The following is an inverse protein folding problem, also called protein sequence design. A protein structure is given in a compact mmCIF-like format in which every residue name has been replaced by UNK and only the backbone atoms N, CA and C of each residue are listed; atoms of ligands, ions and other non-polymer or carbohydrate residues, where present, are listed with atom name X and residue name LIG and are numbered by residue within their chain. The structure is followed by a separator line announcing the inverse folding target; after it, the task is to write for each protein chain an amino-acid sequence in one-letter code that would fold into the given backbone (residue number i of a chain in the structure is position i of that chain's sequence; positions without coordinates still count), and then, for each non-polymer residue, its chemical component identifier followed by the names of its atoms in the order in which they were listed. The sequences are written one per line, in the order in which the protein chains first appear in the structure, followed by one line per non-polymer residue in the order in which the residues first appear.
data_IF_304577515512
#
_entry.id   IF_304577515512
#
_cell.length_a   1.000
_cell.length_b   1.000
_cell.length_c   1.000
_cell.angle_alpha   90.00
_cell.angle_beta   90.00
_cell.angle_gamma   90.00
#
_symmetry.space_group_name_H-M   'P 1'
#
loop_
_entity.id
_entity.type
_entity.pdbx_description
1 polymer ?
#
# COMPACT_ATOMS: atom_id res chain seq x y z
N UNK A 1 8.40 -6.57 -0.04
CA UNK A 1 8.03 -6.16 -1.22
C UNK A 1 9.19 -6.73 -2.41
N UNK A 2 10.17 -7.51 -2.05
CA UNK A 2 10.94 -7.66 -3.20
C UNK A 2 11.91 -9.11 -3.29
N UNK A 3 11.10 -10.09 -2.49
CA UNK A 3 11.34 -11.49 -2.78
C UNK A 3 10.78 -11.91 -4.20
N UNK A 4 9.58 -11.19 -4.67
CA UNK A 4 8.95 -11.31 -5.63
C UNK A 4 9.62 -11.10 -6.60
N UNK A 5 10.81 -10.23 -7.17
CA UNK A 5 11.22 -9.38 -8.21
C UNK A 5 12.92 -10.38 -7.88
N UNK A 6 13.17 -11.22 -6.94
CA UNK A 6 14.50 -11.46 -7.43
C UNK A 6 14.16 -12.89 -7.95
N UNK A 7 12.83 -13.09 -8.13
CA UNK A 7 12.60 -14.76 -8.82
C UNK A 7 11.45 -14.70 -9.60
N UNK A 8 11.50 -13.63 -10.32
CA UNK A 8 10.47 -13.64 -11.34
C UNK A 8 8.60 -13.64 -10.70
N UNK A 9 8.54 -13.70 -9.69
CA UNK A 9 7.03 -14.04 -9.33
C UNK A 9 6.42 -12.47 -9.62
N UNK A 10 4.98 -12.56 -10.11
CA UNK A 10 4.15 -11.61 -10.64
C UNK A 10 2.90 -12.16 -10.01
N UNK A 11 2.14 -11.38 -9.78
CA UNK A 11 0.72 -11.54 -9.33
C UNK A 11 -0.23 -12.13 -10.72
N UNK A 12 -1.16 -12.86 -10.13
CA UNK A 12 -1.42 -13.57 -11.27
C UNK A 12 -3.29 -12.61 -11.37
N UNK A 13 -3.50 -12.70 -12.47
CA UNK A 13 -4.90 -12.24 -13.37
C UNK A 13 -6.08 -12.57 -12.14
N UNK A 14 -5.93 -13.73 -12.03
CA UNK A 14 -7.10 -14.34 -10.82
C UNK A 14 -7.01 -13.61 -9.55
N UNK A 15 -5.95 -13.44 -8.89
CA UNK A 15 -5.38 -13.30 -7.68
C UNK A 15 -5.54 -11.56 -7.74
N UNK A 16 -5.14 -11.13 -8.71
CA UNK A 16 -5.75 -9.80 -9.27
C UNK A 16 -6.99 -9.46 -8.69
N UNK A 17 -7.78 -10.08 -9.89
CA UNK A 17 -9.11 -9.67 -10.14
C UNK A 17 -9.81 -10.01 -8.52
N UNK A 18 -9.68 -11.07 -7.69
CA UNK A 18 -10.45 -11.18 -6.32
C UNK A 18 -9.78 -9.99 -5.64
N UNK A 19 -8.61 -10.05 -5.85
CA UNK A 19 -7.90 -9.25 -4.82
C UNK A 19 -8.95 -7.67 -4.36
N UNK A 20 -9.37 -7.01 -6.50
CA UNK A 20 -10.32 -6.04 -6.26
C UNK A 20 -12.18 -6.89 -6.17
N UNK A 21 -12.11 -7.38 -6.22
CA UNK A 21 -13.22 -8.09 -5.64
C UNK A 21 -13.56 -7.58 -4.23
N UNK A 22 -12.59 -8.51 -3.65
CA UNK A 22 -12.63 -8.51 -2.29
C UNK A 22 -12.51 -6.68 -1.63
N UNK A 23 -11.77 -5.93 -2.06
CA UNK A 23 -11.89 -4.77 -1.88
C UNK A 23 -13.05 -3.76 -2.55
N UNK A 24 -13.63 -4.23 -3.20
CA UNK A 24 -14.72 -3.97 -3.31
C UNK A 24 -15.77 -4.34 -2.12
N UNK A 25 -15.96 -5.56 -2.24
CA UNK A 25 -17.30 -6.02 -1.39
C UNK A 25 -16.71 -5.73 0.07
N UNK A 26 -15.43 -5.15 0.77
CA UNK A 26 -15.08 -4.86 1.57
C UNK A 26 -15.63 -2.93 1.86
N UNK A 27 -15.90 -2.59 0.85
CA UNK A 27 -16.38 -1.85 0.83
C UNK A 27 -15.27 -0.51 1.21
N UNK A 28 -14.31 -0.46 0.52
CA UNK A 28 -13.06 0.12 0.33
C UNK A 28 -12.74 1.41 -0.53
N UNK A 29 -12.97 2.54 -0.53
CA UNK A 29 -12.66 3.93 -1.25
C UNK A 29 -11.76 4.03 -1.96
N UNK A 30 -10.18 3.40 -1.35
CA UNK A 30 -9.53 3.68 -1.97
C UNK A 30 -8.89 2.81 -2.47
N UNK A 31 -7.78 2.48 -3.44
CA UNK A 31 -6.96 1.50 -4.19
C UNK A 31 -5.53 1.19 -3.86
N UNK A 32 -4.79 1.42 -3.06
CA UNK A 32 -3.39 1.76 -3.75
C UNK A 32 -2.09 -0.18 -4.33
N UNK A 33 -2.08 0.41 -5.89
CA UNK A 33 -1.36 -0.38 -6.56
C UNK A 33 0.22 -0.06 -6.04
N UNK A 34 0.91 -0.62 -5.54
CA UNK A 34 2.36 -1.00 -4.98
C UNK A 34 2.69 -2.42 -5.17
N UNK A 35 3.59 -2.67 -4.51
CA UNK A 35 5.08 -4.04 -4.64
C UNK A 35 5.80 -3.77 -4.94
N UNK A 36 7.06 -5.04 -5.78
CA UNK A 36 7.81 -4.25 -6.44
C UNK A 36 7.78 -2.89 -7.17
N UNK A 37 7.50 -3.27 -8.56
CA UNK A 37 7.72 -2.32 -9.24
C UNK A 37 6.27 -3.00 -10.43
N UNK A 38 5.19 -2.08 -9.85
CA UNK A 38 4.18 -2.32 -10.45
C UNK A 38 4.31 -2.09 -12.36
N UNK A 39 4.84 -1.56 -12.81
CA UNK A 39 5.07 -1.07 -14.11
C UNK A 39 5.98 -1.92 -14.90
N UNK A 40 6.47 -3.13 -14.00
CA UNK A 40 7.66 -4.16 -14.40
C UNK A 40 6.57 -5.60 -14.71
N UNK A 41 5.27 -5.36 -14.00
CA UNK A 41 4.38 -6.75 -14.48
C UNK A 41 4.35 -6.66 -16.09
N UNK A 42 3.96 -7.59 -16.30
CA UNK A 42 3.93 -7.90 -18.23
C UNK A 42 2.56 -7.06 -18.21
N UNK A 43 1.44 -7.86 -17.76
CA UNK A 43 -0.14 -7.61 -17.72
C UNK A 43 -0.38 -6.36 -16.87
N UNK A 44 0.75 -5.20 -16.82
CA UNK A 44 0.45 -4.19 -16.00
C UNK A 44 -0.78 -3.06 -16.38
N UNK A 45 -0.87 -3.22 -18.01
CA UNK A 45 -1.85 -2.01 -18.67
C UNK A 45 -3.00 -2.62 -18.07
N UNK A 46 -3.13 -4.27 -18.65
CA UNK A 46 -4.52 -4.92 -18.26
C UNK A 46 -4.98 -4.98 -17.03
N UNK A 47 -4.39 -5.37 -15.92
CA UNK A 47 -4.00 -4.74 -14.50
C UNK A 47 -5.33 -3.53 -14.09
N UNK A 48 -4.66 -2.64 -14.54
CA UNK A 48 -5.08 -1.22 -14.22
C UNK A 48 -6.13 -0.82 -14.73
N UNK A 49 -6.33 -1.66 -16.38
CA UNK A 49 -7.36 -1.15 -16.80
C UNK A 49 -8.67 -2.13 -16.42
N UNK A 50 -8.54 -3.03 -15.75
CA UNK A 50 -9.48 -4.24 -14.78
C UNK A 50 -9.90 -3.54 -14.00
N UNK A 51 -9.05 -2.80 -13.42
CA UNK A 51 -9.08 -2.21 -11.81
C UNK A 51 -10.41 -0.87 -12.43
N UNK A 52 -9.34 -0.08 -13.07
CA UNK A 52 -10.82 1.41 -13.62
C UNK A 52 -11.99 0.81 -14.27
N UNK A 53 -12.58 -0.36 -14.98
CA UNK A 53 -13.59 -0.65 -15.09
C UNK A 53 -14.58 -1.11 -13.91
N UNK A 54 -14.24 -1.74 -13.04
CA UNK A 54 -14.43 -2.39 -11.74
C UNK A 54 -15.30 -1.12 -10.70
N UNK A 55 -13.89 -0.36 -10.69
CA UNK A 55 -14.30 1.22 -9.97
C UNK A 55 -15.04 1.76 -10.70
N UNK A 56 -15.22 2.11 -11.99
CA UNK A 56 -16.51 2.98 -12.33
C UNK A 56 -17.92 2.56 -12.30
N UNK A 57 -18.19 1.58 -12.07
CA UNK A 57 -19.34 0.91 -11.95
C UNK A 57 -19.82 0.35 -10.81
N UNK A 58 -18.88 1.10 -9.35
CA UNK A 58 -19.37 1.02 -8.00
C UNK A 58 -19.59 1.85 -7.71
N UNK A 59 -20.64 2.07 -6.79
CA UNK A 59 -20.93 3.60 -6.25
C UNK A 59 -21.25 3.47 -4.59
N UNK A 60 -20.89 3.75 -3.50
CA UNK A 60 -20.87 4.06 -2.37
C UNK A 60 -21.53 5.19 -2.08
N UNK A 61 -21.68 5.16 -0.47
CA UNK A 61 -22.58 6.53 -0.09
C UNK A 61 -21.60 7.52 0.53
N UNK A 62 -19.96 7.01 -0.03
CA UNK A 62 -19.47 8.36 0.20
C UNK A 62 -18.75 8.80 -1.13
N UNK A 63 -19.12 8.06 -1.88
CA UNK A 63 -18.92 8.45 -4.03
C UNK A 63 -18.21 7.24 -4.08
N UNK A 64 -17.47 7.22 -5.80
CA UNK A 64 -16.52 5.97 -6.22
C UNK A 64 -15.33 5.54 -5.57
N UNK A 65 -14.93 4.84 -5.54
CA UNK A 65 -13.52 4.51 -5.20
C UNK A 65 -12.85 5.13 -6.31
N UNK A 66 -11.18 5.25 -5.18
CA UNK A 66 -10.56 5.69 -6.32
C UNK A 66 -9.76 5.05 -5.85
N UNK A 67 -8.30 4.98 -7.37
CA UNK A 67 -7.11 4.10 -7.07
C UNK A 67 -5.34 5.39 -7.14
N UNK A 68 -4.89 4.94 -6.58
CA UNK A 68 -3.66 5.43 -6.80
C UNK A 68 -2.26 4.32 -7.27
N UNK A 69 -1.00 4.72 -7.52
CA UNK A 69 -0.17 3.84 -8.08
C UNK A 69 1.40 4.35 -7.59
N UNK A 70 1.85 3.48 -6.70
CA UNK A 70 3.27 3.81 -6.69
C UNK A 70 4.26 3.07 -6.92
N UNK A 71 5.39 4.02 -8.00
CA UNK A 71 6.52 3.24 -8.28
C UNK A 71 8.10 4.13 -8.23
N UNK A 72 8.97 3.22 -8.56
CA UNK A 72 10.01 3.50 -8.78
C UNK A 72 10.59 4.48 -9.60
N UNK A 73 9.73 4.71 -10.72
CA UNK A 73 9.96 5.77 -12.09
C UNK A 73 10.65 4.56 -12.90
N UNK A 74 11.29 3.57 -12.89
CA UNK A 74 12.20 3.12 -13.76
C UNK A 74 11.62 3.18 -14.70
N UNK A 75 10.41 3.05 -15.31
CA UNK A 75 9.55 3.14 -16.58
C UNK A 75 10.01 4.48 -17.32
N UNK A 76 10.07 5.18 -16.31
CA UNK A 76 10.48 6.59 -17.74
C UNK A 76 12.18 6.45 -18.64
N UNK A 77 12.69 5.81 -18.06
CA UNK A 77 13.97 4.93 -19.30
C UNK A 77 13.20 4.17 -20.51
N UNK A 78 12.52 3.71 -20.41
CA UNK A 78 11.87 2.86 -21.24
C UNK A 78 10.41 3.63 -22.05
N UNK A 79 10.82 3.73 -23.90
CA UNK A 79 9.27 4.54 -24.35
C UNK A 79 8.11 3.33 -23.95
N UNK A 80 8.26 1.79 -24.08
CA UNK A 80 7.30 1.28 -24.30
C UNK A 80 6.46 1.55 -22.94
N UNK A 81 7.22 1.57 -21.62
CA UNK A 81 6.56 1.19 -20.20
C UNK A 81 6.25 3.32 -20.03
N UNK A 82 6.78 3.96 -20.48
CA UNK A 82 6.61 5.19 -20.65
C UNK A 82 5.03 5.51 -21.14
N UNK A 83 4.57 4.35 -22.77
CA UNK A 83 3.64 5.19 -23.41
C UNK A 83 2.58 4.27 -22.56
N UNK A 84 2.76 2.99 -21.69
CA UNK A 84 1.60 2.53 -20.93
C UNK A 84 1.46 3.23 -19.80
N UNK A 85 1.85 3.84 -18.86
CA UNK A 85 2.02 4.86 -18.55
C UNK A 85 1.41 5.66 -18.62
N UNK A 86 1.26 6.50 -19.38
CA UNK A 86 0.88 7.62 -20.06
C UNK A 86 -0.77 7.18 -20.65
N UNK A 87 -1.14 6.14 -21.11
CA UNK A 87 -2.46 5.48 -21.05
C UNK A 87 -3.23 5.64 -20.01
N UNK A 88 -2.27 4.64 -19.00
CA UNK A 88 -2.87 4.59 -17.42
C UNK A 88 -3.23 5.69 -17.02
N UNK A 89 -2.71 6.90 -17.27
CA UNK A 89 -2.67 8.33 -16.59
C UNK A 89 -4.69 9.00 -17.15
N UNK A 90 -4.38 8.39 -18.30
CA UNK A 90 -5.93 8.69 -18.94
C UNK A 90 -7.36 8.37 -17.68
N UNK A 91 -7.35 6.99 -17.04
CA UNK A 91 -8.21 6.13 -16.63
C UNK A 91 -8.91 7.35 -15.75
N UNK A 92 -10.54 7.21 -15.38
CA UNK A 92 -10.72 8.05 -14.35
C UNK A 92 -10.84 7.77 -13.21
N UNK A 93 -10.79 6.45 -13.15
CA UNK A 93 -10.55 6.14 -11.33
C UNK A 93 -9.27 6.15 -11.06
N UNK A 94 -8.39 6.75 -11.87
CA UNK A 94 -6.97 6.73 -11.32
C UNK A 94 -6.45 8.60 -9.90
N UNK A 95 -6.88 8.51 -8.51
CA UNK A 95 -6.65 9.12 -7.90
C UNK A 95 -4.73 10.44 -8.27
N UNK A 96 -4.06 9.03 -8.05
CA UNK A 96 -2.75 9.81 -8.35
C UNK A 96 -1.74 8.89 -8.44
N UNK A 97 -0.31 8.81 -9.38
CA UNK A 97 0.45 8.34 -9.61
C UNK A 97 1.84 8.87 -8.74
N UNK A 98 2.13 8.51 -8.19
CA UNK A 98 3.52 8.45 -7.65
C UNK A 98 4.96 7.84 -7.76
N UNK A 99 5.70 8.59 -8.07
CA UNK A 99 7.00 8.10 -8.50
C UNK A 99 8.02 8.28 -7.53
N UNK A 100 8.38 7.09 -6.61
CA UNK A 100 9.17 7.27 -4.90
C UNK A 100 10.64 7.59 -5.71
N UNK A 101 11.18 8.79 -5.41
CA UNK A 101 12.75 8.88 -5.39
C UNK A 101 13.99 9.42 -4.65
N UNK A 102 14.33 8.69 -3.81
CA UNK A 102 15.31 8.52 -2.36
C UNK A 102 16.40 8.88 -3.03
N UNK A 103 17.47 9.38 -2.58
CA UNK A 103 18.71 9.31 -2.58
C UNK A 103 19.02 8.16 -2.43
N UNK A 104 20.31 7.23 -2.61
CA UNK A 104 21.04 6.04 -2.22
C UNK A 104 19.97 4.60 -2.01
N UNK A 105 18.59 4.63 -2.38
CA UNK A 105 17.85 3.91 -2.17
C UNK A 105 17.64 3.19 -3.77
N UNK A 106 16.88 4.23 -4.64
CA UNK A 106 16.85 4.00 -5.92
C UNK A 106 17.80 4.14 -6.73
N UNK A 107 18.28 3.35 -7.71
CA UNK A 107 19.40 3.24 -8.89
C UNK A 107 19.03 4.58 -10.02
N UNK A 108 17.48 4.65 -9.95
CA UNK A 108 17.04 6.15 -10.87
C UNK A 108 17.42 7.31 -10.00
N UNK A 109 17.33 7.86 -9.35
CA UNK A 109 17.52 8.49 -8.50
C UNK A 109 17.65 9.83 -9.30
N UNK A 110 18.92 9.82 -9.65
CA UNK A 110 19.70 11.34 -10.67
C UNK A 110 19.04 11.47 -11.94
N UNK A 111 18.83 10.32 -12.92
CA UNK A 111 17.82 10.38 -13.86
C UNK A 111 16.04 11.01 -13.15
N UNK A 112 15.40 10.68 -12.44
CA UNK A 112 14.44 11.20 -12.13
C UNK A 112 14.27 12.68 -11.80
N UNK A 113 15.32 13.05 -10.69
CA UNK A 113 15.62 14.14 -10.24
C UNK A 113 16.29 15.61 -11.87
N UNK A 114 16.62 14.68 -12.45
CA UNK A 114 17.09 15.54 -13.72
C UNK A 114 15.68 15.71 -14.97
N UNK A 115 14.90 14.38 -14.99
CA UNK A 115 13.91 15.31 -15.38
C UNK A 115 12.42 15.34 -14.96
N UNK A 116 12.45 15.22 -13.51
CA UNK A 116 11.25 15.73 -12.67
C UNK A 116 10.49 16.65 -13.39
N UNK A 117 10.67 17.44 -13.72
CA UNK A 117 9.64 18.66 -14.48
C UNK A 117 9.07 17.65 -15.62
N UNK A 118 10.05 17.19 -16.69
CA UNK A 118 8.75 16.82 -17.34
C UNK A 118 8.55 14.99 -16.84
N UNK A 119 8.54 14.28 -15.96
CA UNK A 119 7.67 13.81 -15.37
C UNK A 119 6.34 13.98 -14.98
N UNK A 120 6.36 15.41 -14.13
CA UNK A 120 4.97 15.96 -13.35
C UNK A 120 4.09 16.19 -14.84
N UNK A 121 4.83 17.07 -15.57
CA UNK A 121 4.16 17.20 -16.86
C UNK A 121 3.74 16.13 -17.73
N UNK A 122 3.98 14.98 -17.12
CA UNK A 122 2.59 14.02 -18.06
C UNK A 122 1.43 13.66 -17.88
N UNK A 123 1.10 14.60 -16.28
CA UNK A 123 -0.40 14.67 -15.50
C UNK A 123 -0.01 15.55 -14.61
N UNK A 124 -1.34 16.38 -14.44
CA UNK A 124 -1.75 17.01 -13.22
C UNK A 124 -2.02 15.50 -12.13
N UNK A 125 -2.11 14.13 -12.53
CA UNK A 125 -2.11 13.23 -11.10
C UNK A 125 -0.68 12.36 -10.99
N UNK A 126 0.48 13.46 -11.62
CA UNK A 126 1.96 12.93 -11.34
C UNK A 126 2.66 13.89 -10.39
N UNK A 127 2.56 12.95 -9.27
CA UNK A 127 3.82 13.58 -7.81
C UNK A 127 5.21 12.72 -8.17
N UNK A 128 5.92 13.43 -6.92
CA UNK A 128 7.15 12.90 -7.29
C UNK A 128 7.28 12.77 -5.83
N UNK A 129 7.91 12.10 -5.29
CA UNK A 129 7.67 11.54 -3.46
C UNK A 129 9.44 12.01 -3.35
N UNK A 130 9.92 12.78 -2.68
CA UNK A 130 11.18 13.02 -2.43
C UNK A 130 11.63 12.99 -0.98
N UNK A 131 12.87 13.56 -0.66
CA UNK A 131 13.37 13.60 0.74
C UNK A 131 12.31 14.43 1.73
N UNK A 132 11.74 15.34 1.39
CA UNK A 132 10.91 16.02 2.07
C UNK A 132 9.26 15.76 2.54
N UNK A 133 8.85 14.06 1.75
CA UNK A 133 7.98 13.33 1.90
C UNK A 133 7.95 12.09 2.28
N UNK A 134 8.97 11.97 3.31
CA UNK A 134 9.11 10.24 3.18
C UNK A 134 8.08 9.50 4.51
N UNK A 135 7.69 8.86 4.46
CA UNK A 135 7.61 7.51 5.08
C UNK A 135 8.14 6.49 4.71
N UNK A 136 9.25 6.20 5.08
CA UNK A 136 10.12 4.78 4.49
C UNK A 136 9.58 3.78 5.66
N UNK A 137 9.19 2.77 5.06
CA UNK A 137 8.68 1.11 6.05
C UNK A 137 10.37 0.56 6.01
N UNK A 138 10.23 0.01 7.11
CA UNK A 138 11.15 -1.07 7.03
C UNK A 138 10.99 -2.44 6.48
N UNK A 139 10.94 -2.41 5.33
CA UNK A 139 10.84 -3.15 4.03
C UNK A 139 11.12 -3.37 3.34
N UNK A 140 11.40 -4.54 2.00
CA UNK A 140 12.65 -4.80 1.41
C UNK A 140 14.01 -4.58 1.57
N UNK A 141 14.41 -3.66 0.63
CA UNK A 141 15.68 -3.18 0.57
C UNK A 141 16.11 -1.78 1.36
N UNK A 142 14.90 -1.52 1.71
CA UNK A 142 15.17 -0.37 3.16
C UNK A 142 15.77 -1.41 4.44
N UNK A 143 14.74 -2.16 4.66
CA UNK A 143 15.33 -3.39 5.59
C UNK A 143 16.64 -3.30 5.75
N UNK A 144 17.04 -3.82 4.66
CA UNK A 144 18.84 -4.25 4.58
C UNK A 144 19.97 -3.66 4.32
N UNK A 145 19.55 -1.92 4.38
CA UNK A 145 20.76 -0.58 4.15
C UNK A 145 21.40 -0.56 5.57
N UNK A 146 22.14 0.11 5.19
CA UNK A 146 23.40 0.48 6.68
C UNK A 146 23.54 2.10 6.13
N UNK A 147 22.64 2.68 5.09
CA UNK A 147 22.93 4.03 4.84
C UNK A 147 21.77 5.31 6.40
N UNK A 148 22.47 5.86 6.54
CA UNK A 148 22.35 6.29 8.24
C UNK A 148 20.81 7.26 7.77
N UNK A 149 20.90 7.73 6.56
CA UNK A 149 19.53 8.94 6.45
C UNK A 149 18.27 8.26 6.00
N UNK A 150 18.47 6.38 5.57
CA UNK A 150 17.34 5.47 5.62
C UNK A 150 17.29 5.05 7.12
N UNK A 151 18.12 4.69 7.58
CA UNK A 151 17.92 4.25 9.11
C UNK A 151 17.03 4.99 9.95
N UNK A 152 17.51 6.66 9.68
CA UNK A 152 16.97 7.72 10.71
C UNK A 152 15.73 7.62 9.93
N UNK A 153 14.95 7.87 9.04
CA UNK A 153 14.12 8.20 8.21
C UNK A 153 13.11 6.91 8.42
N UNK A 154 13.40 5.60 8.79
CA UNK A 154 12.62 4.16 9.50
C UNK A 154 12.89 4.89 10.53
N UNK A 155 13.44 5.05 11.78
CA UNK A 155 13.44 4.95 13.15
C UNK A 155 12.10 5.75 13.11
N UNK A 156 12.35 7.19 12.55
CA UNK A 156 11.68 8.57 12.57
C UNK A 156 10.30 7.95 12.46
N UNK A 157 9.93 7.09 11.61
CA UNK A 157 8.48 7.53 10.32
C UNK A 157 7.41 6.93 11.46
N UNK A 158 6.51 7.99 11.68
CA UNK A 158 5.46 7.57 12.33
C UNK A 158 4.58 6.21 11.85
N UNK A 159 4.70 6.29 10.52
CA UNK A 159 3.85 4.62 10.01
C UNK A 159 3.54 3.67 10.96
N UNK A 160 4.56 3.23 12.10
CA UNK A 160 4.59 2.08 13.11
C UNK A 160 2.85 1.95 13.49
N UNK A 161 2.33 3.68 13.51
CA UNK A 161 0.81 4.13 14.26
C UNK A 161 -0.09 3.22 13.28
N UNK A 162 -0.12 3.05 12.19
CA UNK A 162 -1.31 2.77 11.23
C UNK A 162 -1.64 1.36 11.15
N UNK A 163 -0.45 0.13 11.50
CA UNK A 163 -0.95 -1.29 12.08
C UNK A 163 -1.73 -0.96 13.13
N UNK A 164 -1.05 -0.27 14.11
CA UNK A 164 -1.88 -0.17 15.46
C UNK A 164 -3.39 0.14 15.36
N UNK A 165 -3.73 1.51 14.44
CA UNK A 165 -4.88 2.26 14.31
C UNK A 165 -5.44 1.28 14.13
N UNK A 166 -5.22 0.57 12.63
CA UNK A 166 -6.19 -0.81 11.95
C UNK A 166 -6.56 -1.44 13.06
N UNK A 167 -5.83 -2.19 14.15
CA UNK A 167 -6.01 -3.43 15.13
C UNK A 167 -7.21 -2.80 15.91
N UNK A 168 -7.11 -1.41 16.50
CA UNK A 168 -7.79 -0.63 16.82
C UNK A 168 -9.29 -0.49 16.24
N UNK A 169 -9.35 -0.01 15.13
CA UNK A 169 -10.91 0.27 14.54
C UNK A 169 -11.02 -1.06 14.30
N UNK A 170 -10.81 -2.32 13.97
CA UNK A 170 -11.35 -3.49 13.82
C UNK A 170 -11.87 -3.96 15.21
N UNK A 171 -11.43 -3.62 16.00
CA UNK A 171 -11.95 -4.01 17.56
C UNK A 171 -13.49 -3.36 17.78
N UNK A 172 -13.43 -1.98 17.22
CA UNK A 172 -14.80 -1.12 17.67
C UNK A 172 -15.80 -1.19 16.00
N UNK A 173 -15.32 -1.71 14.80
CA UNK A 173 -15.98 -1.92 14.13
C UNK A 173 -16.95 -3.46 14.15
N UNK A 174 -18.22 -3.10 13.26
CA UNK A 174 -19.20 -4.36 13.16
C UNK A 174 -18.89 -4.97 11.67
N UNK A 175 -18.44 -4.18 10.39
CA UNK A 175 -18.87 -4.04 9.01
C UNK A 175 -17.24 -3.46 8.74
N UNK A 176 -16.99 -4.15 7.50
CA UNK A 176 -15.61 -3.80 6.77
C UNK A 176 -16.03 -2.67 6.00
N UNK A 177 -17.78 -1.80 6.35
CA UNK A 177 -17.47 -0.62 5.51
C UNK A 177 -17.19 0.35 6.67
N UNK A 178 -17.50 -0.23 7.88
CA UNK A 178 -17.31 1.22 8.69
C UNK A 178 -15.92 0.84 9.57
N UNK A 179 -15.08 -0.10 9.31
CA UNK A 179 -13.70 -0.11 8.98
C UNK A 179 -13.42 0.83 7.85
N UNK A 180 -13.65 0.64 6.82
CA UNK A 180 -12.91 1.79 5.21
C UNK A 180 -13.55 2.80 5.54
N UNK A 181 -14.38 2.88 6.04
CA UNK A 181 -15.10 4.71 6.57
C UNK A 181 -14.22 5.20 7.64
N UNK A 182 -13.71 4.69 8.53
CA UNK A 182 -13.28 5.29 9.96
C UNK A 182 -11.58 5.12 9.76
N UNK A 183 -11.68 4.13 8.49
CA UNK A 183 -9.33 4.22 8.27
C UNK A 183 -9.54 5.78 7.38
N UNK A 184 -10.25 5.99 6.24
CA UNK A 184 -10.75 6.99 5.35
C UNK A 184 -10.40 8.80 6.57
N UNK A 185 -11.59 8.41 7.10
CA UNK A 185 -11.51 9.75 8.04
C UNK A 185 -10.88 9.97 9.02
N UNK A 186 -9.94 8.78 9.27
CA UNK A 186 -8.73 9.12 10.46
C UNK A 186 -7.18 9.30 9.79
N UNK A 187 -7.77 9.34 8.32
CA UNK A 187 -6.17 9.74 7.36
C UNK A 187 -5.22 8.52 8.14
N UNK A 188 -5.63 7.42 8.06
CA UNK A 188 -5.07 6.30 8.45
C UNK A 188 -5.43 5.32 7.38
N UNK A 189 -3.17 5.03 7.76
CA UNK A 189 -2.94 4.20 6.56
C UNK A 189 -2.92 2.75 6.45
N UNK A 190 -3.62 2.24 7.48
CA UNK A 190 -3.16 0.45 7.71
C UNK A 190 -5.27 0.40 6.43
N UNK A 191 -4.33 -0.26 5.76
CA UNK A 191 -5.60 -1.28 4.57
C UNK A 191 -5.07 -2.49 5.13
N UNK A 192 -5.79 -2.70 4.70
CA UNK A 192 -5.56 -4.68 3.68
C UNK A 192 -4.65 -4.57 3.04
N UNK A 193 -3.78 -5.41 3.13
CA UNK A 193 -2.80 -5.52 2.07
C UNK A 193 -3.38 -6.83 1.51
N UNK A 194 -3.08 -7.28 0.27
CA UNK A 194 -3.34 -8.45 -0.55
C UNK A 194 -1.81 -8.75 -1.29
N UNK A 195 -0.76 -9.40 -0.97
CA UNK A 195 -0.13 -10.31 -1.57
C UNK A 195 -0.30 -10.77 -3.22
N UNK A 196 1.00 -10.74 -3.21
CA UNK A 196 1.07 -11.96 -5.01
C UNK A 196 0.64 -12.68 -5.01
N UNK A 197 0.34 -13.58 -3.54
CA UNK A 197 -0.30 -15.26 -3.44
C UNK A 197 -1.55 -15.38 -3.22
N UNK A 198 -2.14 -13.73 -3.15
CA UNK A 198 -3.33 -13.52 -2.44
C UNK A 198 -4.00 -13.57 -1.41
N UNK A 199 -3.04 -13.57 -0.39
CA UNK A 199 -2.97 -13.67 0.99
C UNK A 199 -3.09 -12.48 1.57
N UNK A 200 -4.21 -11.83 2.85
CA UNK A 200 -5.12 -11.19 3.34
C UNK A 200 -4.05 -10.52 4.82
N UNK A 201 -3.18 -9.48 4.75
CA UNK A 201 -2.55 -9.27 5.39
C UNK A 201 -3.16 -7.48 6.19
N UNK A 202 -3.11 -7.60 7.45
CA UNK A 202 -3.20 -5.74 7.95
C UNK A 202 -2.45 -5.04 7.38
N UNK A 203 -1.32 -5.15 7.02
CA UNK A 203 -0.16 -4.18 6.70
C UNK A 203 0.85 -5.09 5.87
N UNK A 204 1.32 -4.01 4.92
CA UNK A 204 2.90 -4.91 3.87
C UNK A 204 3.67 -4.86 4.79
N UNK A 205 3.80 -5.08 6.17
CA UNK A 205 4.87 -5.94 6.72
C UNK A 205 5.05 -6.80 6.37
N UNK A 206 6.16 -7.51 6.04
CA UNK A 206 6.43 -8.90 5.60
C UNK A 206 6.12 -9.66 7.06
N UNK A 207 6.59 -9.12 8.24
CA UNK A 207 6.13 -10.17 9.63
C UNK A 207 4.58 -10.19 10.51
N UNK A 208 3.55 -9.43 8.94
CA UNK A 208 2.09 -9.02 9.52
C UNK A 208 1.80 -10.71 8.86
N UNK A 209 1.09 -11.49 9.76
CA UNK A 209 0.80 -12.67 9.53
C UNK A 209 -0.45 -12.16 8.73
N UNK A 210 -0.64 -13.58 7.66
CA UNK A 210 -2.08 -14.05 6.75
C UNK A 210 -3.34 -14.20 7.59
N UNK A 211 -4.29 -13.59 7.28
CA UNK A 211 -5.92 -13.84 7.86
C UNK A 211 -6.73 -14.27 6.59
N UNK A 212 -6.15 -14.84 5.65
CA UNK A 212 -6.76 -15.81 4.74
C UNK A 212 -6.20 -15.61 3.28
N UNK A 213 -6.76 -15.52 2.24
CA UNK A 213 -6.55 -15.95 1.09
C UNK A 213 -8.05 -15.57 0.06
N UNK A 214 -7.64 -14.41 -0.97
CA UNK A 214 -8.99 -14.29 -1.78
C UNK A 214 -9.24 -15.33 -3.34
N UNK A 215 -8.40 -16.27 -2.99
CA UNK A 215 -8.55 -16.94 -4.06
C UNK A 215 -8.99 -18.31 -3.39
N UNK A 216 -9.16 -18.92 -2.46
CA UNK A 216 -9.28 -19.78 -1.70
C UNK A 216 -10.30 -19.74 -0.51
N UNK A 217 -10.52 -18.85 -0.36
CA UNK A 217 -11.05 -18.74 1.18
C UNK A 217 -12.54 -17.77 0.46
N UNK A 218 -13.76 -17.37 1.47
CA UNK A 218 -14.91 -16.77 0.91
C UNK A 218 -14.10 -15.54 1.96
N UNK A 219 -14.78 -14.34 1.61
CA UNK A 219 -14.59 -12.73 2.24
C UNK A 219 -14.41 -12.92 3.32
N UNK A 220 -15.86 -13.10 3.94
CA UNK A 220 -16.53 -13.52 5.26
C UNK A 220 -15.31 -13.56 6.25
N UNK A 221 -15.17 -15.32 5.80
CA UNK A 221 -14.16 -15.59 6.76
C UNK A 221 -12.72 -14.65 6.60
N UNK A 222 -12.41 -14.54 5.89
CA UNK A 222 -11.06 -13.67 5.62
C UNK A 222 -11.67 -12.31 7.00
N UNK A 223 -12.59 -12.01 6.38
CA UNK A 223 -12.79 -10.39 7.24
C UNK A 223 -13.29 -11.15 8.79
N UNK A 224 -13.70 -11.98 8.96
CA UNK A 224 -13.87 -12.51 10.52
C UNK A 224 -12.61 -12.51 11.06
N UNK A 225 -11.12 -13.62 10.16
CA UNK A 225 -10.01 -13.81 10.91
C UNK A 225 -9.67 -11.93 10.98
N UNK A 226 -9.57 -11.32 10.14
CA UNK A 226 -9.68 -10.03 10.10
C UNK A 226 -9.57 -9.18 11.70
N UNK A 227 -11.24 -9.19 12.04
CA UNK A 227 -11.45 -8.48 13.14
C UNK A 227 -10.75 -9.46 14.75
N UNK A 228 -10.62 -10.66 14.60
CA UNK A 228 -10.12 -11.37 15.54
C UNK A 228 -8.44 -10.68 15.38
N UNK A 229 -7.71 -10.68 14.86
CA UNK A 229 -6.78 -10.00 14.78
C UNK A 229 -6.11 -8.98 15.72
N UNK A 230 -5.07 -9.54 16.30
CA UNK A 230 -4.32 -8.93 17.62
C UNK A 230 -2.93 -8.17 17.13
N UNK A 231 -1.95 -7.27 17.52
CA UNK A 231 -1.29 -6.81 17.11
C UNK A 231 -0.06 -8.00 17.64
N UNK A 232 0.79 -8.37 16.29
CA UNK A 232 1.48 -9.56 16.46
C UNK A 232 2.72 -8.74 17.05
N UNK A 233 3.50 -9.27 18.13
CA UNK A 233 4.63 -9.03 19.18
C UNK A 233 5.65 -8.86 18.07
N UNK A 234 5.87 -9.22 17.15
CA UNK A 234 7.24 -9.36 16.36
C UNK A 234 7.11 -8.12 15.41
N UNK A 235 6.62 -7.24 15.10
CA UNK A 235 7.32 -6.17 14.53
C UNK A 235 7.57 -4.94 15.27
N UNK A 236 8.64 -4.27 14.33
CA UNK A 236 9.30 -3.33 15.01
C UNK A 236 8.47 -2.17 15.98
N UNK A 237 7.01 -1.93 15.17
CA UNK A 237 5.88 -1.55 15.82
C UNK A 237 5.37 -1.52 17.03
N UNK A 238 5.45 -2.81 17.39
CA UNK A 238 5.23 -3.12 18.63
C UNK A 238 6.34 -3.39 20.07
N UNK A 239 7.36 -3.27 19.61
CA UNK A 239 8.18 -3.36 20.30
C UNK A 239 8.29 -1.72 20.72
N UNK A 240 8.31 -0.28 19.67
CA UNK A 240 8.13 0.76 19.62
C UNK A 240 7.31 1.12 20.71
N UNK A 241 5.53 0.38 20.46
CA UNK A 241 4.72 0.99 21.34
C UNK A 241 4.87 0.42 22.98
N UNK A 242 5.89 -0.54 23.26
CA UNK A 242 5.88 -1.00 24.72
C UNK A 242 6.60 0.17 25.01
N UNK A 243 7.80 0.63 24.23
CA UNK A 243 8.57 0.85 25.13
C UNK A 243 8.16 2.81 24.65
N UNK A 244 7.26 3.40 24.16
CA UNK A 244 7.14 4.59 23.98
C UNK A 244 6.46 5.60 25.03
N UNK A 245 6.48 6.38 25.38
CA UNK A 245 6.41 7.46 26.40
C UNK A 245 5.10 8.45 25.29
N UNK A 246 5.31 8.18 24.19
CA UNK A 246 4.01 8.87 23.65
C UNK A 246 2.24 9.07 24.61
N UNK A 247 2.01 9.58 24.45
CA UNK A 247 0.18 9.63 25.31
C UNK A 247 -0.29 8.65 24.62
N UNK A 248 -0.59 9.54 23.35
CA UNK A 248 -1.33 8.65 22.28
C UNK A 248 -1.36 7.21 22.17
N UNK A 249 0.06 6.54 21.94
CA UNK A 249 0.44 5.25 22.01
C UNK A 249 0.58 4.75 23.44
N UNK A 250 0.77 5.37 24.57
CA UNK A 250 0.20 4.92 26.10
C UNK A 250 -1.05 4.56 25.73
N UNK A 251 -1.90 5.34 25.41
CA UNK A 251 -3.45 5.24 25.46
C UNK A 251 -4.24 4.10 24.83
N UNK A 252 -2.96 3.58 23.01
CA UNK A 252 -4.08 2.68 22.44
C UNK A 252 -3.38 1.07 23.11
N UNK A 253 -1.88 1.22 23.62
CA UNK A 253 -1.65 0.25 24.30
C UNK A 253 -2.95 0.01 25.68
N UNK A 254 -3.03 0.89 26.55
CA UNK A 254 -4.22 0.52 27.37
C UNK A 254 -5.62 -0.09 26.91
N UNK A 255 -6.04 0.56 25.67
CA UNK A 255 -7.46 -0.21 24.78
C UNK A 255 -7.03 -1.56 24.16
N UNK A 256 -5.86 -1.82 24.32
CA UNK A 256 -5.57 -3.12 23.71
C UNK A 256 -5.25 -3.87 24.93
N UNK A 257 -4.90 -3.65 25.85
CA UNK A 257 -4.67 -4.61 26.95
C UNK A 257 -3.31 -5.42 26.68
N UNK A 258 -1.76 -4.86 26.49
CA UNK A 258 -0.64 -5.22 25.94
C UNK A 258 0.37 -4.01 26.84
#
# INVERSE_FOLDING_TARGET
MQESTENGCHMSEQVFAKAVEFGIWSGALTFNISGGEPTEHPNFEEFINLLNVRLSNVYTEFGRPLFTIESNGEWARDVRKTNAVKRVLKHKMLAGFQVSSFKGLYKNYDFIQKYKNKIKALSPRMFIADEGIISMQDLGRASKTDNPAIRKAISENRHNVSCLNGCLVSKQTKTMKELSFGLAKANQHCKPFVDWKGNVHWSESICCPSYGNVVTDDFETIWQNLKKAVPCGTCSLFKNLKESKDEKLVLARMIMGI
#
